data_IF_431449732783
#
_entry.id   IF_431449732783
#
_cell.length_a   1.000
_cell.length_b   1.000
_cell.length_c   1.000
_cell.angle_alpha   90.00
_cell.angle_beta   90.00
_cell.angle_gamma   90.00
#
_symmetry.space_group_name_H-M   'P 1'
#
loop_
_entity.id
_entity.type
_entity.pdbx_description
1 polymer ?
#
# COMPACT_ATOMS: atom_id res chain seq x y z
N UNK A 1 -14.49 11.39 25.55
CA UNK A 1 -13.31 11.74 24.97
C UNK A 1 -12.45 10.66 24.67
N UNK A 2 -12.62 10.55 22.97
CA UNK A 2 -11.67 9.10 22.75
C UNK A 2 -10.58 9.50 22.68
N UNK A 3 -9.28 8.61 23.81
CA UNK A 3 -7.99 8.95 23.90
C UNK A 3 -7.05 9.26 22.56
N UNK A 4 -6.42 9.67 22.97
CA UNK A 4 -5.37 9.87 21.50
C UNK A 4 -5.02 8.47 20.77
N UNK A 5 -4.91 8.12 20.29
CA UNK A 5 -5.22 7.05 19.01
C UNK A 5 -3.28 7.03 18.72
N UNK A 6 -2.92 6.04 18.96
CA UNK A 6 -1.34 6.39 18.69
C UNK A 6 -1.13 5.23 17.18
N UNK A 7 -0.54 5.11 16.45
CA UNK A 7 -0.20 3.90 15.62
C UNK A 7 1.32 4.08 15.57
N UNK A 8 1.98 2.91 15.57
CA UNK A 8 3.16 2.40 15.01
C UNK A 8 3.71 2.41 13.79
N UNK A 9 4.36 2.55 13.03
CA UNK A 9 4.63 2.81 11.74
C UNK A 9 6.07 2.47 12.08
N UNK A 10 6.06 1.34 10.91
CA UNK A 10 7.99 0.51 11.15
C UNK A 10 7.90 0.69 9.41
N UNK A 11 9.02 0.87 9.27
CA UNK A 11 9.61 1.66 8.03
C UNK A 11 10.72 0.22 7.18
N UNK A 12 10.71 -0.89 6.51
CA UNK A 12 11.67 -1.52 6.69
C UNK A 12 11.97 -1.57 5.40
N UNK A 13 11.56 -0.73 4.70
CA UNK A 13 12.47 -1.19 2.97
C UNK A 13 12.20 -2.03 2.30
N UNK A 14 13.21 -2.69 1.70
CA UNK A 14 13.15 -4.28 0.83
C UNK A 14 13.31 -5.00 1.65
N UNK A 15 11.76 -5.93 2.09
CA UNK A 15 12.15 -7.17 2.55
C UNK A 15 11.26 -8.33 1.36
N UNK A 16 12.10 -9.24 1.97
CA UNK A 16 11.03 -10.45 1.58
C UNK A 16 9.54 -10.52 1.52
N UNK A 17 9.06 -11.08 0.70
CA UNK A 17 7.28 -11.95 0.87
C UNK A 17 7.65 -12.64 1.74
N UNK A 18 7.97 -13.49 1.90
CA UNK A 18 8.11 -14.39 3.08
C UNK A 18 8.32 -14.09 4.38
N UNK A 19 9.28 -13.28 4.67
CA UNK A 19 9.21 -12.97 6.12
C UNK A 19 8.26 -11.49 6.15
N UNK A 20 7.61 -10.89 4.99
CA UNK A 20 7.08 -10.01 5.59
C UNK A 20 5.81 -10.21 5.93
N UNK A 21 5.39 -11.97 5.17
CA UNK A 21 4.55 -12.76 5.84
C UNK A 21 4.24 -12.61 7.22
N UNK A 22 5.43 -13.68 7.43
CA UNK A 22 6.03 -13.68 8.89
C UNK A 22 5.78 -12.84 10.02
N UNK A 23 6.58 -11.62 9.27
CA UNK A 23 6.35 -10.43 10.41
C UNK A 23 4.66 -10.21 10.32
N UNK A 24 4.07 -10.13 9.75
CA UNK A 24 2.42 -9.96 9.72
C UNK A 24 1.62 -10.90 10.66
N UNK A 25 1.84 -12.17 10.66
CA UNK A 25 1.39 -13.49 11.33
C UNK A 25 1.60 -12.84 13.21
N UNK A 26 3.10 -12.55 13.38
CA UNK A 26 3.64 -12.41 14.62
C UNK A 26 2.91 -10.70 15.09
N UNK A 27 2.71 -9.81 14.51
CA UNK A 27 1.82 -8.79 15.06
C UNK A 27 0.63 -8.90 15.42
N UNK A 28 -0.02 -9.81 14.32
CA UNK A 28 -1.56 -9.51 14.48
C UNK A 28 -1.37 -10.51 15.62
N UNK A 29 -0.45 -11.27 16.05
CA UNK A 29 -0.61 -11.92 17.17
C UNK A 29 -0.44 -11.49 18.47
N UNK A 30 0.83 -10.36 17.96
CA UNK A 30 1.03 -9.60 19.52
C UNK A 30 -0.39 -8.34 19.87
N UNK A 31 -0.73 -8.05 18.57
CA UNK A 31 -2.37 -7.11 18.63
C UNK A 31 -3.17 -7.48 19.24
N UNK A 32 -3.47 -8.78 19.08
CA UNK A 32 -4.82 -9.92 19.55
C UNK A 32 -4.48 -10.34 21.21
N UNK A 33 -3.14 -9.98 21.35
CA UNK A 33 -2.48 -10.28 22.98
C UNK A 33 -2.49 -9.05 23.86
N UNK A 34 -3.07 -8.00 22.84
CA UNK A 34 -3.05 -6.59 23.62
C UNK A 34 -1.78 -6.41 24.06
N UNK A 35 -0.56 -6.72 23.46
CA UNK A 35 0.75 -6.56 23.69
C UNK A 35 1.18 -5.18 22.96
N UNK A 36 0.61 -4.94 21.69
CA UNK A 36 1.35 -3.78 21.03
C UNK A 36 -0.27 -3.14 20.59
N UNK A 37 -0.07 -1.68 20.12
CA UNK A 37 -0.69 -0.70 19.61
C UNK A 37 -0.73 -1.10 18.21
N UNK A 38 -2.02 -0.33 17.56
CA UNK A 38 -2.30 -0.37 16.05
C UNK A 38 -0.89 -0.04 14.90
N UNK A 39 -1.00 -1.11 14.88
CA UNK A 39 1.10 -1.21 13.82
C UNK A 39 0.77 -1.13 12.42
N UNK A 40 1.14 0.17 11.48
CA UNK A 40 1.29 -0.18 9.98
C UNK A 40 2.75 -0.55 9.54
N UNK A 41 2.74 -1.58 8.64
CA UNK A 41 3.98 -1.59 8.10
C UNK A 41 4.22 -1.09 6.48
N UNK A 42 5.28 -0.48 6.37
CA UNK A 42 5.26 0.04 5.01
C UNK A 42 7.04 -0.56 4.58
N UNK A 43 6.74 -1.37 3.62
CA UNK A 43 7.69 -2.03 2.83
C UNK A 43 7.52 -1.79 1.47
N UNK A 44 8.77 -2.49 0.79
CA UNK A 44 8.84 -2.90 -0.70
C UNK A 44 9.14 -4.38 -1.28
N UNK A 45 8.97 -5.01 -1.93
CA UNK A 45 9.37 -6.34 -2.58
C UNK A 45 10.08 -6.44 -3.38
N UNK A 46 11.79 -7.55 -2.97
CA UNK A 46 12.33 -7.55 -4.26
C UNK A 46 10.98 -8.81 -5.59
N UNK A 47 11.44 -8.57 -6.75
CA UNK A 47 10.29 -8.77 -7.84
C UNK A 47 10.14 -10.35 -7.41
N UNK A 48 8.81 -10.35 -7.22
CA UNK A 48 8.44 -11.63 -6.67
C UNK A 48 6.48 -11.88 -7.16
N UNK A 49 6.38 -13.07 -7.56
CA UNK A 49 4.80 -13.75 -8.45
C UNK A 49 4.36 -14.97 -7.51
N UNK A 50 3.18 -14.51 -6.97
CA UNK A 50 2.69 -15.27 -6.07
C UNK A 50 1.83 -15.94 -6.57
N UNK A 51 1.54 -17.40 -6.53
CA UNK A 51 0.38 -18.19 -6.52
C UNK A 51 -0.90 -18.09 -6.19
N UNK A 52 -1.87 -18.35 -6.62
CA UNK A 52 -3.17 -17.07 -6.11
C UNK A 52 -3.75 -16.02 -6.91
N UNK A 53 -4.62 -15.19 -7.53
CA UNK A 53 -5.30 -14.12 -8.07
C UNK A 53 -4.21 -13.22 -7.79
N UNK A 54 -3.27 -13.43 -9.27
CA UNK A 54 -2.16 -12.82 -9.13
C UNK A 54 -1.81 -11.69 -9.55
N UNK A 55 -0.81 -10.99 -8.42
CA UNK A 55 -0.22 -9.35 -8.43
C UNK A 55 1.06 -9.16 -8.52
N UNK A 56 1.22 -8.30 -9.05
CA UNK A 56 2.67 -7.69 -9.17
C UNK A 56 3.92 -7.07 -7.71
N UNK A 57 4.19 -6.97 -6.91
CA UNK A 57 5.11 -6.67 -5.95
C UNK A 57 6.50 -6.15 -5.99
N UNK A 58 7.03 -4.94 -6.31
CA UNK A 58 8.46 -4.51 -7.17
C UNK A 58 8.96 -3.44 -6.17
N UNK A 59 10.29 -3.32 -6.14
CA UNK A 59 10.63 -1.33 -5.97
C UNK A 59 9.61 0.26 -6.16
N UNK A 60 9.62 0.46 -5.91
CA UNK A 60 8.53 1.92 -6.05
C UNK A 60 7.43 1.94 -5.71
N UNK A 61 6.70 0.63 -5.50
CA UNK A 61 5.57 0.01 -4.79
C UNK A 61 5.28 0.30 -3.50
N UNK A 62 4.60 1.29 -3.11
CA UNK A 62 4.43 1.26 -1.90
C UNK A 62 3.09 -0.15 -0.74
N UNK A 63 3.75 -0.64 -0.05
CA UNK A 63 2.53 -1.77 0.52
C UNK A 63 2.58 -1.55 1.86
N UNK A 64 0.91 -1.25 2.05
CA UNK A 64 0.38 -0.52 3.64
C UNK A 64 -0.53 -1.97 3.90
N UNK A 65 -0.56 -1.97 5.27
CA UNK A 65 -1.61 -3.40 5.57
C UNK A 65 -2.81 -2.58 6.60
N UNK A 66 -3.45 -2.00 6.12
CA UNK A 66 -5.24 -2.77 6.19
C UNK A 66 -6.13 -1.84 5.21
N UNK A 67 -7.34 -2.23 4.94
CA UNK A 67 -8.60 -2.04 3.95
C UNK A 67 -9.08 -0.38 3.28
N UNK A 68 -8.40 0.30 2.77
CA UNK A 68 -8.04 1.57 2.09
C UNK A 68 -8.14 2.34 0.93
N UNK A 69 -9.00 1.76 0.23
CA UNK A 69 -9.04 2.72 -1.22
C UNK A 69 -9.02 4.54 -0.84
N UNK A 70 -9.30 4.70 -0.18
CA UNK A 70 -9.47 6.71 0.32
C UNK A 70 -8.34 7.07 0.23
N UNK A 71 -7.41 6.15 1.20
CA UNK A 71 -6.00 6.75 1.46
C UNK A 71 -5.04 7.01 0.24
N UNK A 72 -4.90 5.95 -0.80
CA UNK A 72 -4.64 6.01 -2.66
C UNK A 72 -5.29 7.33 -2.93
N UNK A 73 -6.34 7.18 -2.81
CA UNK A 73 -7.39 7.90 -3.51
C UNK A 73 -6.78 9.74 -3.09
N UNK A 74 -6.61 10.00 -2.09
CA UNK A 74 -6.49 11.14 -1.20
C UNK A 74 -4.66 11.25 -1.51
N UNK A 75 -4.07 10.52 -1.65
CA UNK A 75 -2.93 10.31 -1.99
C UNK A 75 -2.63 10.99 -3.80
N UNK A 76 -3.27 10.36 -4.52
CA UNK A 76 -3.34 10.67 -5.88
C UNK A 76 -3.61 12.04 -6.16
N UNK A 77 -4.57 12.48 -5.19
CA UNK A 77 -5.39 13.89 -5.18
C UNK A 77 -4.46 14.98 -5.04
N UNK A 78 -3.70 14.76 -4.09
CA UNK A 78 -2.45 15.66 -3.78
C UNK A 78 -1.75 15.69 -5.00
N UNK A 79 -1.72 14.97 -5.86
CA UNK A 79 -0.91 15.11 -7.07
C UNK A 79 -1.50 15.76 -8.93
N UNK A 80 -2.86 15.83 -8.44
CA UNK A 80 -3.77 16.28 -9.35
C UNK A 80 -4.51 15.33 -10.18
N UNK A 81 -4.11 13.61 -9.53
CA UNK A 81 -4.55 12.80 -10.29
C UNK A 81 -5.47 12.66 -9.99
N UNK A 82 -6.77 12.40 -10.65
CA UNK A 82 -8.38 11.30 -10.58
C UNK A 82 -8.15 10.32 -9.75
N UNK A 83 -8.18 9.79 -8.90
CA UNK A 83 -8.18 8.60 -8.90
C UNK A 83 -9.92 7.95 -8.43
N UNK A 84 -10.50 6.92 -8.74
CA UNK A 84 -11.85 6.49 -7.78
C UNK A 84 -11.26 5.06 -7.27
N UNK A 85 -12.71 4.61 -6.26
CA UNK A 85 -12.86 2.84 -6.29
C UNK A 85 -13.01 2.20 -7.46
N UNK A 86 -12.64 1.31 -7.62
CA UNK A 86 -13.35 0.25 -8.91
C UNK A 86 -14.64 -0.06 -9.00
N UNK A 87 -15.11 -0.57 -9.99
CA UNK A 87 -16.72 -0.58 -10.59
C UNK A 87 -17.30 -2.29 -9.34
N UNK A 88 -18.18 -2.72 -9.44
CA UNK A 88 -18.52 -3.58 -9.23
C UNK A 88 -17.44 -5.15 -9.56
N UNK A 89 -16.82 -5.52 -8.78
CA UNK A 89 -16.08 -6.71 -8.93
C UNK A 89 -14.87 -6.18 -9.42
N UNK A 90 -14.09 -5.07 -9.38
CA UNK A 90 -13.12 -4.33 -9.72
C UNK A 90 -12.83 -4.01 -8.60
N UNK A 91 -11.46 -4.65 -7.68
CA UNK A 91 -10.78 -3.71 -6.68
C UNK A 91 -9.93 -3.02 -6.33
N UNK A 92 -9.98 -2.07 -5.33
CA UNK A 92 -8.13 -1.11 -5.39
C UNK A 92 -9.06 -0.14 -6.07
N UNK A 93 -8.18 0.74 -6.75
CA UNK A 93 -7.99 2.18 -7.27
C UNK A 93 -7.19 2.29 -8.68
N UNK A 94 -8.03 3.30 -8.97
CA UNK A 94 -8.49 3.34 -10.73
C UNK A 94 -8.29 4.85 -11.06
N UNK A 95 -7.38 4.83 -12.26
CA UNK A 95 -7.65 6.35 -12.93
C UNK A 95 -8.26 6.15 -14.40
N UNK A 96 -9.32 6.38 -14.70
CA UNK A 96 -10.17 5.76 -15.73
C UNK A 96 -10.78 4.42 -15.90
N UNK A 97 -10.26 3.83 -16.80
CA UNK A 97 -9.97 2.02 -16.80
C UNK A 97 -8.22 1.59 -16.21
N UNK A 98 -7.76 2.06 -15.74
CA UNK A 98 -6.20 1.62 -15.42
C UNK A 98 -6.20 1.95 -13.55
N UNK A 99 -5.58 0.75 -13.50
CA UNK A 99 -5.54 -0.03 -11.79
C UNK A 99 -4.06 1.19 -11.82
N UNK A 100 -4.25 1.98 -10.78
CA UNK A 100 -3.21 2.65 -10.10
C UNK A 100 -2.46 1.83 -8.37
N UNK A 101 -3.96 1.40 -7.95
CA UNK A 101 -3.20 0.06 -6.50
C UNK A 101 -4.43 -0.68 -6.13
N UNK A 102 -3.76 -1.15 -6.29
CA UNK A 102 -4.28 -2.98 -5.32
C UNK A 102 -4.73 -3.07 -3.96
N UNK A 103 -5.54 -4.24 -3.77
CA UNK A 103 -6.29 -4.07 -2.02
C UNK A 103 -6.00 -5.81 -2.28
N UNK A 104 -5.60 -6.14 -0.97
CA UNK A 104 -5.33 -7.37 -0.86
C UNK A 104 -6.05 -8.17 0.95
N UNK A 105 -6.97 -8.78 0.49
CA UNK A 105 -8.12 -8.48 1.83
C UNK A 105 -7.70 -9.65 2.84
N UNK A 106 -7.63 -8.75 4.29
CA UNK A 106 -7.93 -8.94 5.78
C UNK A 106 -6.31 -8.94 5.94
N UNK A 107 -5.08 -9.82 5.13
CA UNK A 107 -4.43 -9.63 5.96
C UNK A 107 -2.92 -9.09 4.99
N UNK A 108 -3.55 -9.01 3.34
CA UNK A 108 -2.54 -8.58 2.63
C UNK A 108 -2.37 -6.90 2.08
N UNK A 109 -3.09 -6.09 2.70
CA UNK A 109 -3.01 -4.49 2.48
C UNK A 109 -3.66 -4.18 1.44
N UNK A 110 -2.44 -3.02 0.91
CA UNK A 110 -2.53 -2.28 -0.42
C UNK A 110 -1.20 -2.15 -1.02
N UNK A 111 -1.57 -2.35 -2.07
CA UNK A 111 -0.05 -1.63 -3.11
C UNK A 111 -0.07 -0.36 -4.12
N UNK A 112 0.64 0.61 -3.59
CA UNK A 112 0.04 1.87 -4.68
C UNK A 112 1.08 1.77 -5.69
N UNK A 113 0.74 2.35 -6.55
CA UNK A 113 2.05 2.30 -7.78
C UNK A 113 2.76 3.79 -7.76
N UNK A 114 3.67 3.91 -7.20
CA UNK A 114 4.77 5.43 -7.13
C UNK A 114 5.09 5.27 -8.51
N UNK A 115 5.96 4.48 -8.54
CA UNK A 115 6.48 4.74 -10.20
C UNK A 115 7.21 3.04 -10.74
N UNK A 116 6.74 2.18 -10.54
CA UNK A 116 7.19 0.87 -10.51
C UNK A 116 7.29 0.53 -12.39
N UNK A 117 8.31 -0.70 -12.25
CA UNK A 117 7.99 -0.57 -13.74
C UNK A 117 7.14 -1.78 -14.13
N UNK A 118 5.77 -1.01 -14.88
CA UNK A 118 4.87 -1.27 -15.48
C UNK A 118 5.01 -2.35 -15.91
N UNK A 119 6.32 -2.97 -17.26
CA UNK A 119 6.28 -3.72 -17.90
C UNK A 119 5.92 -5.27 -17.42
N UNK A 120 6.42 -5.12 -15.89
CA UNK A 120 6.31 -6.98 -15.13
C UNK A 120 4.67 -7.12 -14.85
N UNK A 121 3.92 -5.97 -15.17
CA UNK A 121 2.21 -6.66 -14.93
C UNK A 121 1.97 -7.01 -16.38
N UNK A 122 2.93 -6.92 -17.43
CA UNK A 122 2.38 -7.67 -18.85
C UNK A 122 2.64 -9.02 -18.09
N UNK A 123 3.53 -9.67 -17.61
CA UNK A 123 3.78 -11.31 -17.40
C UNK A 123 2.95 -11.54 -16.50
N UNK A 124 2.03 -10.71 -15.83
CA UNK A 124 0.94 -11.30 -15.37
C UNK A 124 -0.52 -11.05 -15.78
N UNK A 125 -1.36 -12.03 -15.66
CA UNK A 125 -2.80 -11.92 -15.69
C UNK A 125 -3.28 -11.34 -14.16
N UNK A 126 -3.93 -10.37 -14.04
CA UNK A 126 -3.77 -10.03 -12.38
C UNK A 126 -5.90 -10.14 -12.43
N UNK A 127 -5.93 -11.16 -11.55
CA UNK A 127 -7.59 -11.55 -11.12
C UNK A 127 -8.51 -10.04 -11.39
N UNK A 128 -9.71 -9.82 -11.71
CA UNK A 128 -10.34 -9.13 -12.62
C UNK A 128 -9.94 -8.21 -12.95
N UNK A 129 -9.05 -8.52 -13.94
CA UNK A 129 -8.42 -7.02 -14.96
C UNK A 129 -7.82 -7.16 -16.46
N UNK A 130 -8.05 -8.88 -16.54
CA UNK A 130 -7.31 -9.28 -17.64
C UNK A 130 -7.43 -8.48 -19.04
N UNK A 131 -8.37 -7.83 -19.18
CA UNK A 131 -8.32 -6.57 -20.04
C UNK A 131 -8.17 -5.13 -20.24
N UNK A 132 -7.70 -5.03 -18.77
CA UNK A 132 -7.57 -3.83 -18.16
C UNK A 132 -5.99 -3.64 -17.87
N UNK A 133 -5.77 -2.31 -18.34
CA UNK A 133 -4.15 -1.43 -18.28
C UNK A 133 -3.96 -0.89 -16.43
N UNK A 134 -2.74 -1.38 -15.97
CA UNK A 134 -2.53 -1.00 -14.99
C UNK A 134 -1.42 0.77 -14.93
N UNK A 135 -1.56 1.40 -14.19
CA UNK A 135 -0.77 2.77 -14.27
C UNK A 135 -0.04 3.11 -12.75
N UNK A 136 0.71 4.17 -12.98
CA UNK A 136 1.24 4.75 -11.82
C UNK A 136 1.07 6.46 -11.78
N UNK A 137 1.01 6.31 -10.38
CA UNK A 137 1.39 8.07 -9.87
C UNK A 137 2.03 8.85 -11.22
N UNK A 138 3.17 8.53 -11.03
CA UNK A 138 4.41 8.92 -12.28
C UNK A 138 3.53 9.14 -13.98
N UNK A 139 3.19 8.30 -14.15
CA UNK A 139 2.29 7.99 -15.61
C UNK A 139 1.46 8.99 -15.62
N UNK A 140 0.36 9.97 -14.37
CA UNK A 140 -1.04 10.50 -14.27
C UNK A 140 -0.74 11.36 -13.99
N UNK A 141 0.06 11.67 -13.17
CA UNK A 141 0.70 13.17 -12.86
C UNK A 141 1.50 13.73 -14.22
N UNK A 142 1.11 15.48 -13.60
CA UNK A 142 1.66 16.30 -14.71
C UNK A 142 2.99 17.08 -13.82
N UNK A 143 2.77 16.52 -12.51
CA UNK A 143 3.78 17.35 -11.61
C UNK A 143 5.10 16.83 -11.53
N UNK A 144 6.50 17.04 -11.09
CA UNK A 144 7.45 16.09 -10.90
C UNK A 144 6.96 15.59 -9.30
N UNK A 145 6.81 14.23 -9.78
CA UNK A 145 6.99 13.75 -8.18
C UNK A 145 8.53 13.91 -7.04
N UNK A 146 8.59 14.14 -6.32
CA UNK A 146 9.64 13.81 -5.40
C UNK A 146 9.74 12.27 -4.77
N UNK A 147 10.77 12.12 -4.59
CA UNK A 147 11.54 10.50 -4.16
C UNK A 147 10.29 9.66 -3.64
N UNK A 148 10.33 8.42 -3.82
CA UNK A 148 9.47 7.47 -3.59
C UNK A 148 9.24 7.72 -1.84
N UNK A 149 9.98 7.47 -1.07
CA UNK A 149 10.08 7.64 0.36
C UNK A 149 8.99 8.69 0.81
N UNK A 150 8.94 10.25 0.29
CA UNK A 150 8.13 11.22 0.52
C UNK A 150 7.02 10.98 0.50
N UNK A 151 6.89 10.12 -1.13
CA UNK A 151 5.40 10.22 -1.58
C UNK A 151 4.93 8.87 -0.38
N UNK A 152 5.71 8.15 -0.01
CA UNK A 152 5.27 7.40 0.91
C UNK A 152 4.92 7.28 2.43
N UNK A 153 5.33 8.20 2.62
CA UNK A 153 5.69 9.16 4.12
C UNK A 153 4.06 9.99 3.52
N UNK A 154 4.10 10.38 2.97
CA UNK A 154 2.16 11.40 2.77
C UNK A 154 1.48 10.20 2.60
N UNK A 155 1.46 9.58 1.77
CA UNK A 155 0.80 8.22 1.89
C UNK A 155 0.42 7.47 3.52
N UNK A 156 1.17 7.29 4.18
CA UNK A 156 1.37 7.37 5.38
C UNK A 156 0.32 8.00 6.49
N UNK A 157 0.76 9.58 5.70
CA UNK A 157 0.07 10.92 6.65
C UNK A 157 -1.48 10.74 6.31
N UNK A 158 -1.69 10.50 4.89
CA UNK A 158 -3.30 10.14 4.65
C UNK A 158 -3.72 8.91 5.21
N UNK A 159 -3.32 8.34 5.58
CA UNK A 159 -4.23 6.74 6.52
C UNK A 159 -3.65 7.48 7.75
N UNK A 160 -2.80 8.09 8.27
CA UNK A 160 -3.33 8.52 9.63
C UNK A 160 -4.66 9.90 9.89
N UNK A 161 -4.29 10.32 8.83
CA UNK A 161 -5.56 11.68 8.96
C UNK A 161 -6.85 10.99 9.23
N UNK A 162 -6.86 10.12 8.10
CA UNK A 162 -8.73 8.75 7.62
C UNK A 162 -8.86 8.56 8.62
N UNK A 163 -7.80 7.80 9.47
CA UNK A 163 -8.15 6.97 10.15
C UNK A 163 -8.32 7.24 11.97
N UNK A 164 -7.85 8.75 12.19
CA UNK A 164 -7.88 9.56 13.28
C UNK A 164 -6.87 9.52 14.08
N UNK A 165 -6.05 8.40 13.80
CA UNK A 165 -4.58 8.67 14.79
C UNK A 165 -3.49 9.90 14.92
N UNK A 166 -3.76 9.99 15.77
CA UNK A 166 -2.87 11.83 16.41
C UNK A 166 -1.74 12.01 16.54
N UNK A 167 -1.01 10.57 17.01
CA UNK A 167 0.36 10.66 17.26
C UNK A 167 1.15 9.54 16.29
N UNK A 168 1.61 9.82 15.32
CA UNK A 168 2.90 8.77 14.71
C UNK A 168 4.03 8.41 15.23
N UNK A 169 4.24 6.93 15.66
CA UNK A 169 5.44 6.30 16.39
C UNK A 169 6.04 5.77 15.49
N UNK A 170 6.94 6.67 14.77
CA UNK A 170 8.44 6.15 13.69
C UNK A 170 8.98 4.58 14.37
N UNK A 171 9.18 3.42 13.60
CA UNK A 171 9.33 2.51 14.17
C UNK A 171 11.56 1.92 13.26
N UNK A 172 12.32 2.43 13.40
CA UNK A 172 13.38 1.66 12.53
C UNK A 172 13.73 0.77 12.94
N UNK A 173 14.00 -0.90 11.59
CA UNK A 173 14.17 -1.75 11.99
C UNK A 173 13.50 -2.69 12.79
N UNK A 174 12.88 -4.04 12.01
CA UNK A 174 12.61 -5.30 12.70
C UNK A 174 13.41 -5.98 13.04
N UNK A 175 14.52 -5.92 13.37
CA UNK A 175 15.41 -6.75 14.21
C UNK A 175 14.52 -7.01 15.61
N UNK A 176 13.40 -8.07 15.69
CA UNK A 176 12.65 -8.71 16.36
C UNK A 176 12.41 -10.39 16.14
#
# INVERSE_FOLDING_TARGET
MRGLRSLEVWKLGVVNYIDALKLQEKLALDRKLHRRCDTLLTLQHPLHTLGGDITFHGPHQAILYPIIESTMIELAAMYGVKACPGQIGETGVWVGERKIGAIGITSHGMAFNIDPDLSYFRHIVPCGIADKEVTSLRRETNVVLPEGEIVQEQLISCFARIFGYRNLIWKEDASV
#
